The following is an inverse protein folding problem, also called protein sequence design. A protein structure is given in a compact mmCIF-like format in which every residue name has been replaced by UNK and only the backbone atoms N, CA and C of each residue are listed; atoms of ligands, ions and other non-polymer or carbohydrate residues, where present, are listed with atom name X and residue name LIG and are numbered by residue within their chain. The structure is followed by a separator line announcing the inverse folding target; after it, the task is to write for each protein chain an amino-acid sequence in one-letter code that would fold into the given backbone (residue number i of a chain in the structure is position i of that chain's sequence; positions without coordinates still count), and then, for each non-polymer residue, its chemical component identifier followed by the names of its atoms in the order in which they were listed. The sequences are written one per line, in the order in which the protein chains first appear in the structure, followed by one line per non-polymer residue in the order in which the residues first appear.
data_IF_427414898009
#
_entry.id   IF_427414898009
#
_cell.length_a   1.000
_cell.length_b   1.000
_cell.length_c   1.000
_cell.angle_alpha   90.00
_cell.angle_beta   90.00
_cell.angle_gamma   90.00
#
_symmetry.space_group_name_H-M   'P 1'
#
loop_
_entity.id
_entity.type
_entity.pdbx_description
1 polymer ?
#
# COMPACT_ATOMS: atom_id res chain seq x y z
N UNK A 1 8.68 2.44 -34.06
CA UNK A 1 9.93 1.51 -32.50
C UNK A 1 8.78 0.06 -32.35
N UNK A 2 9.60 -0.67 -32.85
CA UNK A 2 8.98 -2.40 -32.61
C UNK A 2 8.38 -2.63 -31.24
N UNK A 3 7.73 -2.61 -30.86
CA UNK A 3 7.26 -3.32 -29.93
C UNK A 3 7.79 -4.76 -29.53
N UNK A 4 8.79 -5.23 -28.69
CA UNK A 4 9.25 -6.16 -28.85
C UNK A 4 8.04 -7.14 -27.95
N UNK A 5 7.22 -7.82 -28.49
CA UNK A 5 6.13 -9.03 -28.03
C UNK A 5 7.30 -9.87 -26.89
N UNK A 6 6.89 -9.93 -25.92
CA UNK A 6 7.07 -10.66 -24.57
C UNK A 6 6.91 -12.55 -25.15
N UNK A 7 7.83 -13.02 -24.86
CA UNK A 7 7.34 -14.53 -25.22
C UNK A 7 6.11 -15.14 -24.95
N UNK A 8 5.01 -15.73 -24.84
CA UNK A 8 4.15 -16.32 -24.36
C UNK A 8 4.61 -16.91 -22.97
N UNK A 9 5.00 -17.84 -22.47
CA UNK A 9 5.93 -18.13 -21.45
C UNK A 9 6.41 -17.15 -20.69
N UNK A 10 6.67 -15.77 -20.65
CA UNK A 10 6.92 -14.53 -19.94
C UNK A 10 5.55 -13.67 -19.97
N UNK A 11 4.85 -13.71 -21.05
CA UNK A 11 3.41 -12.95 -20.76
C UNK A 11 2.22 -13.96 -19.52
N UNK A 12 2.42 -15.30 -18.88
CA UNK A 12 1.90 -16.23 -18.11
C UNK A 12 2.70 -15.74 -17.16
N UNK A 13 4.28 -15.43 -17.00
CA UNK A 13 4.58 -15.59 -15.57
C UNK A 13 4.00 -14.34 -14.95
N UNK A 14 4.03 -12.93 -16.09
CA UNK A 14 3.82 -11.85 -15.70
C UNK A 14 2.24 -11.75 -15.68
N UNK A 15 1.22 -11.90 -15.78
CA UNK A 15 0.21 -12.43 -15.41
C UNK A 15 -0.09 -12.80 -14.16
N UNK A 16 0.73 -13.61 -13.58
CA UNK A 16 0.96 -14.45 -12.62
C UNK A 16 0.62 -13.65 -11.53
N UNK A 17 2.40 -13.35 -11.95
CA UNK A 17 2.55 -11.86 -10.65
C UNK A 17 1.64 -10.60 -10.45
N UNK A 18 1.29 -10.17 -11.87
CA UNK A 18 0.18 -8.95 -12.01
C UNK A 18 -1.14 -9.64 -11.12
N UNK A 19 -1.71 -10.91 -11.29
CA UNK A 19 -2.75 -10.85 -10.43
C UNK A 19 -2.56 -11.22 -8.76
N UNK A 20 -1.25 -11.81 -8.37
CA UNK A 20 -0.54 -11.43 -7.23
C UNK A 20 -0.77 -10.28 -6.44
N UNK A 21 -0.52 -8.88 -7.42
CA UNK A 21 0.09 -7.76 -6.93
C UNK A 21 -1.55 -7.53 -7.08
N UNK A 22 -2.06 -7.42 -7.70
CA UNK A 22 -3.45 -6.65 -7.87
C UNK A 22 -4.65 -6.86 -7.35
N UNK A 23 -4.02 -8.57 -6.39
CA UNK A 23 -4.60 -8.93 -5.54
C UNK A 23 -4.44 -8.45 -4.10
N UNK A 24 -3.14 -8.23 -3.73
CA UNK A 24 -2.34 -7.63 -2.97
C UNK A 24 -2.74 -6.01 -2.79
N UNK A 25 -2.85 -4.99 -3.74
CA UNK A 25 -2.64 -4.28 -3.57
C UNK A 25 -4.50 -3.71 -3.36
N UNK A 26 -5.10 -4.59 -4.29
CA UNK A 26 -7.04 -4.06 -3.46
C UNK A 26 -7.17 -4.96 -2.31
N UNK A 27 -6.86 -6.06 -1.81
CA UNK A 27 -7.00 -5.80 0.05
C UNK A 27 -5.70 -4.59 0.84
N UNK A 28 -5.32 -4.49 -0.08
CA UNK A 28 -4.63 -3.20 0.38
C UNK A 28 -5.46 -1.72 0.75
N UNK A 29 -6.31 -1.46 -0.27
CA UNK A 29 -7.22 -0.89 -0.30
C UNK A 29 -8.38 -0.65 0.13
N UNK A 30 -9.09 -2.60 0.28
CA UNK A 30 -10.18 -2.24 1.50
C UNK A 30 -9.91 -2.39 2.53
N UNK A 31 -8.66 -2.68 3.54
CA UNK A 31 -8.46 -2.22 4.77
C UNK A 31 -8.13 -1.30 4.96
N UNK A 32 -7.72 -0.13 4.21
CA UNK A 32 -7.84 1.43 3.98
C UNK A 32 -9.30 2.26 4.36
N UNK A 33 -9.96 1.34 3.36
CA UNK A 33 -11.61 1.48 2.95
C UNK A 33 -12.20 1.50 4.25
N UNK A 34 -12.06 0.12 4.90
CA UNK A 34 -12.60 -0.25 6.10
C UNK A 34 -11.86 0.64 7.22
N UNK A 35 -11.12 1.50 7.54
CA UNK A 35 -10.78 2.34 8.24
C UNK A 35 -10.96 3.62 8.03
N UNK A 36 -11.11 4.47 6.79
CA UNK A 36 -11.66 5.71 6.96
C UNK A 36 -12.83 5.74 7.01
N UNK A 37 -13.84 4.16 6.81
CA UNK A 37 -15.24 4.33 7.50
C UNK A 37 -15.40 4.20 8.55
N UNK A 38 -15.17 3.41 9.30
CA UNK A 38 -14.59 3.36 11.13
C UNK A 38 -14.58 4.88 11.46
N UNK A 39 -13.74 5.94 10.72
CA UNK A 39 -12.81 6.77 10.99
C UNK A 39 -14.28 7.60 11.11
N UNK A 40 -14.82 7.62 9.77
CA UNK A 40 -16.07 8.44 9.56
C UNK A 40 -17.29 8.26 10.47
N UNK A 41 -17.36 7.09 10.42
CA UNK A 41 -18.55 6.41 11.45
C UNK A 41 -18.62 7.31 12.61
N UNK A 42 -17.27 7.26 13.53
CA UNK A 42 -16.73 7.56 14.43
C UNK A 42 -16.98 8.86 15.15
N UNK A 43 -16.68 10.16 13.70
CA UNK A 43 -16.79 11.37 13.50
C UNK A 43 -18.65 11.48 13.29
N UNK A 44 -19.39 10.87 13.03
CA UNK A 44 -20.53 10.72 12.41
C UNK A 44 -20.86 10.83 14.41
N UNK A 45 -20.98 9.87 15.20
CA UNK A 45 -21.17 9.54 16.55
C UNK A 45 -20.78 10.72 17.65
N UNK A 46 -19.65 11.48 16.63
CA UNK A 46 -18.82 12.92 17.86
C UNK A 46 -20.49 13.55 18.13
N UNK A 47 -21.93 13.84 16.86
CA UNK A 47 -22.38 14.84 17.07
C UNK A 47 -23.83 14.02 18.23
N UNK A 48 -23.72 13.27 18.49
CA UNK A 48 -24.39 12.39 20.00
C UNK A 48 -23.92 13.08 20.87
N UNK A 49 -22.91 13.51 21.12
CA UNK A 49 -22.49 14.40 22.42
C UNK A 49 -22.87 15.55 22.51
N UNK A 50 -22.58 16.39 23.52
CA UNK A 50 -22.86 17.90 23.83
C UNK A 50 -21.34 18.29 23.01
N UNK A 51 -21.58 19.61 22.83
CA UNK A 51 -20.18 20.24 22.08
C UNK A 51 -19.17 20.22 22.59
N UNK A 52 -19.13 20.74 24.14
CA UNK A 52 -18.07 21.17 24.94
C UNK A 52 -17.23 19.33 25.08
N UNK A 53 -17.92 18.15 25.17
CA UNK A 53 -16.76 16.79 24.86
C UNK A 53 -17.02 16.44 23.68
N UNK A 54 -17.10 17.24 22.65
CA UNK A 54 -16.87 17.07 21.30
C UNK A 54 -15.51 16.94 20.96
N UNK A 55 -14.75 18.14 21.44
CA UNK A 55 -13.29 18.38 21.07
C UNK A 55 -12.59 17.60 21.57
N UNK A 56 -12.29 16.91 22.77
CA UNK A 56 -11.56 15.63 23.06
C UNK A 56 -11.50 14.44 22.69
N UNK A 57 -12.92 13.93 22.13
CA UNK A 57 -13.02 13.19 21.31
C UNK A 57 -12.69 12.67 19.55
N UNK A 58 -12.69 14.25 18.78
CA UNK A 58 -11.69 14.89 17.59
C UNK A 58 -10.46 14.60 17.59
N UNK A 59 -10.28 14.94 18.84
CA UNK A 59 -8.32 15.00 18.99
C UNK A 59 -8.07 13.77 18.99
N UNK A 60 -8.72 12.81 19.95
CA UNK A 60 -8.09 11.64 19.90
C UNK A 60 -8.77 10.86 18.74
N UNK A 61 -9.29 11.10 18.11
CA UNK A 61 -9.73 10.13 16.52
C UNK A 61 -9.22 11.08 15.94
N UNK A 62 -8.68 12.06 15.76
CA UNK A 62 -7.70 12.30 14.55
C UNK A 62 -6.36 11.63 14.89
N UNK A 63 -5.74 11.81 16.33
CA UNK A 63 -4.44 11.27 17.11
C UNK A 63 -4.43 9.68 16.39
N UNK A 64 -5.35 8.93 16.71
CA UNK A 64 -5.49 7.61 16.35
C UNK A 64 -5.47 7.44 14.76
N UNK A 65 -6.00 8.06 13.65
CA UNK A 65 -6.49 8.42 12.54
C UNK A 65 -4.81 8.67 11.92
N UNK A 66 -3.75 9.34 12.36
CA UNK A 66 -2.64 9.80 12.39
C UNK A 66 -1.91 9.07 13.15
N UNK A 67 -1.75 7.86 13.70
CA UNK A 67 -0.81 7.33 14.39
C UNK A 67 0.19 6.81 13.55
N UNK A 68 1.13 6.55 14.10
CA UNK A 68 2.57 6.50 13.34
C UNK A 68 2.70 5.33 12.47
N UNK A 69 1.93 3.58 13.23
CA UNK A 69 1.68 2.65 13.15
C UNK A 69 0.49 2.63 11.44
N UNK A 70 -0.61 3.45 12.06
CA UNK A 70 -1.16 3.20 10.59
C UNK A 70 -0.43 4.00 9.41
N UNK A 71 0.40 5.33 9.63
CA UNK A 71 0.51 5.85 8.77
C UNK A 71 1.73 4.74 8.00
N UNK A 72 2.78 4.04 9.20
CA UNK A 72 3.29 2.81 8.26
C UNK A 72 3.18 1.81 7.80
N UNK A 73 1.62 1.49 8.12
CA UNK A 73 1.13 0.48 7.07
C UNK A 73 0.60 1.33 6.05
N UNK A 74 0.32 2.66 6.24
CA UNK A 74 -0.01 2.90 5.01
C UNK A 74 0.89 2.89 3.59
N UNK A 75 2.07 3.49 3.99
CA UNK A 75 3.04 3.65 3.41
C UNK A 75 4.07 2.08 3.23
N UNK A 76 4.06 1.36 3.61
CA UNK A 76 4.31 -0.08 3.42
C UNK A 76 3.57 -0.50 2.41
N UNK A 77 2.11 -0.35 2.28
CA UNK A 77 1.42 -0.81 0.99
C UNK A 77 1.51 -0.16 -0.39
N UNK A 78 2.10 0.95 0.01
CA UNK A 78 2.10 1.97 -1.20
C UNK A 78 3.48 1.73 -1.81
N UNK A 79 4.72 1.67 -0.47
CA UNK A 79 6.34 1.04 -0.95
C UNK A 79 6.43 -0.09 -1.76
N UNK A 80 5.54 -1.00 -1.43
CA UNK A 80 5.64 -2.06 -1.66
C UNK A 80 5.31 -2.14 -2.86
N UNK A 81 4.03 -1.51 -3.42
CA UNK A 81 3.15 -1.66 -5.28
C UNK A 81 4.39 -0.96 -5.80
N UNK A 82 5.55 0.36 -5.35
CA UNK A 82 6.32 0.97 -5.35
C UNK A 82 7.66 0.16 -6.18
N UNK A 83 7.80 -0.88 -7.02
CA UNK A 83 8.79 -0.69 -7.96
C UNK A 83 8.63 0.06 -9.15
N UNK A 84 7.84 0.85 -9.15
CA UNK A 84 7.77 1.94 -9.85
C UNK A 84 7.97 3.05 -9.52
N UNK A 85 8.62 4.27 -10.09
CA UNK A 85 9.27 4.85 -9.27
C UNK A 85 7.94 6.07 -8.90
N UNK A 86 7.72 6.41 -7.98
CA UNK A 86 8.04 8.36 -7.10
C UNK A 86 7.60 7.91 -5.74
N UNK A 87 8.28 7.65 -4.96
CA UNK A 87 7.96 7.96 -3.37
C UNK A 87 7.66 9.45 -3.07
N UNK A 88 6.73 9.53 -2.16
CA UNK A 88 6.40 10.90 -1.43
C UNK A 88 7.40 11.86 -1.00
N UNK A 89 6.90 12.85 -1.80
CA UNK A 89 8.40 14.14 -1.33
C UNK A 89 8.64 14.10 0.34
N UNK A 90 10.11 13.91 0.43
CA UNK A 90 10.53 14.00 2.43
C UNK A 90 10.20 15.32 2.62
N UNK A 91 9.47 15.28 3.66
CA UNK A 91 8.54 16.44 4.79
C UNK A 91 10.35 16.20 5.63
N UNK A 92 11.22 16.71 5.11
CA UNK A 92 12.62 17.64 5.95
C UNK A 92 12.43 17.41 7.32
N UNK A 93 12.20 16.70 8.27
CA UNK A 93 11.90 16.40 9.58
C UNK A 93 13.56 16.15 10.47
N UNK A 94 14.73 17.49 10.01
CA UNK A 94 16.01 17.66 10.99
C UNK A 94 15.42 17.14 12.38
N UNK A 95 16.16 15.65 12.96
CA UNK A 95 16.32 15.23 13.86
C UNK A 95 17.76 15.25 14.26
N UNK A 96 18.32 16.43 14.40
CA UNK A 96 19.22 16.61 15.28
C UNK A 96 19.30 15.71 16.51
N UNK A 97 19.94 14.61 16.80
CA UNK A 97 20.41 14.00 18.25
C UNK A 97 21.67 13.50 17.98
N UNK A 98 22.72 13.76 18.66
CA UNK A 98 23.78 13.46 18.83
C UNK A 98 24.10 12.03 19.46
N UNK A 99 25.30 11.21 19.81
CA UNK A 99 25.69 10.38 21.07
C UNK A 99 25.26 9.47 21.43
N UNK A 100 25.93 7.94 20.77
CA UNK A 100 25.66 7.07 21.34
C UNK A 100 26.40 6.22 20.61
N UNK A 101 28.08 5.85 20.35
CA UNK A 101 28.78 4.78 20.51
C UNK A 101 28.40 3.45 21.02
N UNK A 102 28.37 2.74 20.52
CA UNK A 102 28.82 0.75 20.64
C UNK A 102 29.73 0.26 19.66
N UNK A 103 30.85 -0.17 20.27
CA UNK A 103 32.00 -0.74 19.92
C UNK A 103 31.66 -2.20 18.97
N UNK A 104 32.71 -2.08 17.86
CA UNK A 104 33.26 -2.88 17.00
C UNK A 104 33.69 -4.39 17.82
N UNK A 105 33.07 -5.53 17.86
CA UNK A 105 34.26 -6.64 17.86
C UNK A 105 33.59 -7.42 16.73
N UNK A 106 34.55 -7.78 15.57
CA UNK A 106 35.51 -8.44 15.14
C UNK A 106 35.44 -10.11 15.42
N UNK A 107 35.08 -11.14 14.37
CA UNK A 107 35.79 -12.07 13.98
C UNK A 107 36.00 -13.13 14.74
N UNK A 108 34.86 -14.43 13.84
CA UNK A 108 35.88 -15.88 13.54
C UNK A 108 34.94 -16.41 12.96
N UNK A 109 34.87 -17.00 11.67
CA UNK A 109 35.33 -18.54 10.65
C UNK A 109 33.97 -19.01 10.72
N UNK A 110 33.69 -19.83 9.58
CA UNK A 110 33.67 -20.14 8.41
C UNK A 110 33.05 -20.56 7.54
N UNK A 111 33.62 -20.31 5.73
CA UNK A 111 32.96 -20.67 4.55
C UNK A 111 31.68 -21.19 4.53
N UNK A 112 30.91 -20.33 3.49
CA UNK A 112 30.00 -20.83 2.12
C UNK A 112 29.81 -19.79 1.54
N UNK A 113 30.00 -20.09 0.17
CA UNK A 113 30.50 -19.13 -1.29
C UNK A 113 29.11 -18.42 -1.51
N UNK A 114 29.38 -16.77 -1.29
CA UNK A 114 29.25 -15.51 -2.50
C UNK A 114 29.01 -15.91 -3.44
N UNK A 115 27.60 -16.33 -3.76
CA UNK A 115 27.00 -16.02 -5.16
C UNK A 115 25.52 -15.11 -5.68
N UNK A 116 26.74 -14.19 -5.77
CA UNK A 116 25.86 -12.75 -6.24
C UNK A 116 25.09 -13.31 -7.66
N UNK A 117 23.82 -12.69 -8.10
CA UNK A 117 22.99 -12.15 -9.23
C UNK A 117 21.85 -13.59 -9.28
N UNK A 118 20.70 -12.87 -9.63
CA UNK A 118 19.34 -13.38 -9.35
C UNK A 118 18.89 -14.81 -10.62
N UNK A 119 18.18 -15.35 -10.02
CA UNK A 119 16.99 -16.55 -10.17
C UNK A 119 18.01 -17.59 -11.61
N UNK A 120 18.12 -18.95 -11.09
CA UNK A 120 17.45 -20.20 -11.57
C UNK A 120 17.25 -21.32 -11.40
N UNK A 121 15.37 -20.52 -10.16
CA UNK A 121 14.65 -21.59 -9.68
C UNK A 121 13.68 -21.59 -10.33
N UNK A 122 13.02 -20.73 -11.49
CA UNK A 122 11.84 -20.96 -12.64
C UNK A 122 12.41 -21.99 -13.83
N UNK A 123 14.00 -22.23 -14.07
CA UNK A 123 14.10 -23.07 -14.92
C UNK A 123 14.41 -24.42 -15.00
N UNK A 124 15.32 -24.40 -13.51
CA UNK A 124 15.47 -26.04 -13.01
C UNK A 124 13.54 -26.47 -13.03
N UNK A 125 12.50 -25.64 -12.16
CA UNK A 125 11.27 -26.13 -12.35
C UNK A 125 10.63 -26.72 -13.32
N UNK A 126 11.34 -25.91 -14.83
CA UNK A 126 10.59 -26.04 -15.99
C UNK A 126 11.34 -27.43 -16.60
N UNK A 127 12.58 -27.67 -16.35
CA UNK A 127 13.04 -29.03 -16.63
C UNK A 127 12.74 -30.25 -16.43
N UNK A 128 12.25 -30.04 -15.00
CA UNK A 128 11.33 -31.24 -14.20
C UNK A 128 10.70 -31.41 -14.69
N UNK A 129 9.61 -30.01 -15.34
CA UNK A 129 8.39 -30.19 -15.56
C UNK A 129 8.42 -31.17 -17.30
N UNK A 130 9.42 -30.70 -17.82
CA UNK A 130 9.56 -31.11 -19.47
C UNK A 130 9.70 -32.93 -19.35
N UNK A 131 10.40 -33.10 -17.68
CA UNK A 131 10.75 -34.50 -17.97
C UNK A 131 9.36 -35.23 -17.18
N UNK A 132 8.57 -34.80 -16.28
CA UNK A 132 7.56 -35.39 -16.12
C UNK A 132 6.01 -35.21 -16.75
N UNK A 133 6.11 -34.21 -18.10
CA UNK A 133 5.24 -34.00 -19.14
C UNK A 133 5.35 -35.33 -20.14
N UNK A 134 6.93 -35.27 -20.09
CA UNK A 134 7.01 -37.26 -20.90
C UNK A 134 7.10 -38.07 -20.42
N UNK A 135 7.09 -38.30 -19.20
CA UNK A 135 6.55 -38.99 -18.63
C UNK A 135 4.87 -39.65 -18.11
N UNK A 136 4.30 -38.84 -18.27
CA UNK A 136 2.99 -38.95 -18.11
C UNK A 136 2.51 -38.91 -16.93
N UNK A 137 3.22 -37.93 -15.81
CA UNK A 137 3.49 -38.04 -14.65
C UNK A 137 2.82 -36.45 -13.98
N UNK A 138 2.37 -35.49 -15.00
CA UNK A 138 2.35 -33.96 -14.72
C UNK A 138 0.99 -33.80 -14.41
N UNK A 139 0.77 -33.71 -13.21
CA UNK A 139 -0.53 -33.64 -12.18
C UNK A 139 -0.52 -32.34 -11.85
N UNK A 140 -0.19 -31.37 -12.51
CA UNK A 140 0.08 -30.00 -11.93
C UNK A 140 -1.58 -29.54 -12.27
N UNK A 141 -2.50 -28.75 -11.11
CA UNK A 141 -3.64 -28.43 -12.27
C UNK A 141 -3.66 -26.94 -12.95
N UNK A 142 -4.73 -27.53 -13.84
CA UNK A 142 -4.14 -26.14 -15.64
C UNK A 142 -5.03 -25.18 -14.77
N UNK A 143 -4.04 -24.00 -14.71
CA UNK A 143 -3.68 -23.31 -14.33
C UNK A 143 -4.77 -22.08 -15.50
N UNK A 144 -5.33 -21.08 -15.17
CA UNK A 144 -6.23 -20.26 -16.01
C UNK A 144 -5.66 -19.62 -16.92
N UNK A 145 -4.17 -20.11 -16.90
CA UNK A 145 -3.39 -18.78 -17.60
C UNK A 145 -2.82 -19.75 -19.13
N UNK A 146 -3.26 -21.31 -18.77
CA UNK A 146 -2.90 -22.48 -19.44
C UNK A 146 -3.84 -22.58 -20.89
N UNK A 147 -5.31 -22.45 -20.12
CA UNK A 147 -6.64 -22.20 -21.72
C UNK A 147 -6.35 -20.93 -21.89
N UNK A 148 -5.98 -19.48 -21.72
CA UNK A 148 -6.45 -18.61 -22.15
C UNK A 148 -5.91 -18.50 -23.87
N UNK A 149 -6.00 -17.77 -24.37
CA UNK A 149 -5.07 -17.50 -26.03
C UNK A 149 -4.19 -16.41 -25.67
N UNK A 150 -3.45 -16.13 -26.26
CA UNK A 150 -2.08 -15.07 -26.17
C UNK A 150 -3.05 -13.71 -25.96
N UNK A 151 -4.44 -13.10 -27.05
CA UNK A 151 -5.07 -12.03 -27.35
C UNK A 151 -5.55 -12.07 -25.77
N UNK A 152 -6.07 -12.92 -25.13
CA UNK A 152 -6.93 -13.15 -23.83
C UNK A 152 -5.95 -12.59 -23.07
N UNK A 153 -4.44 -13.55 -22.97
CA UNK A 153 -3.63 -13.05 -21.81
C UNK A 153 -3.19 -12.07 -21.78
N UNK A 154 -2.62 -11.03 -23.08
CA UNK A 154 -2.15 -9.96 -23.03
C UNK A 154 -3.67 -8.58 -22.40
N UNK A 155 -5.00 -8.86 -23.00
CA UNK A 155 -5.73 -8.13 -22.22
C UNK A 155 -5.88 -8.55 -20.63
N UNK A 156 -6.17 -9.37 -20.73
CA UNK A 156 -5.74 -9.82 -18.98
C UNK A 156 -4.66 -8.84 -17.90
N UNK A 157 -3.22 -9.16 -18.76
CA UNK A 157 -1.96 -8.36 -18.53
C UNK A 157 -2.22 -6.80 -18.22
N UNK A 158 -3.08 -6.39 -19.33
CA UNK A 158 -3.38 -4.83 -19.70
C UNK A 158 -4.37 -4.51 -18.18
N UNK A 159 -5.64 -5.09 -18.11
CA UNK A 159 -6.68 -4.89 -17.22
C UNK A 159 -6.00 -5.13 -15.43
N UNK A 160 -4.65 -5.64 -15.43
CA UNK A 160 -4.37 -6.20 -13.96
C UNK A 160 -3.56 -5.10 -14.06
N UNK A 161 -2.77 -4.64 -14.97
CA UNK A 161 -2.17 -2.93 -14.54
C UNK A 161 -2.71 -1.90 -14.46
N UNK A 162 -3.75 -1.92 -15.07
CA UNK A 162 -4.97 -0.94 -14.97
C UNK A 162 -5.65 -0.68 -13.75
N UNK A 163 -5.95 -2.25 -13.19
CA UNK A 163 -6.28 -2.11 -11.96
C UNK A 163 -5.24 -1.86 -10.61
N UNK A 164 -4.35 -2.17 -10.47
CA UNK A 164 -2.94 -2.02 -9.43
C UNK A 164 -2.98 -0.82 -9.86
N UNK A 165 -2.82 0.01 -10.92
CA UNK A 165 -2.31 1.25 -11.22
C UNK A 165 -3.38 2.09 -9.84
N UNK A 166 -5.08 1.59 -10.45
CA UNK A 166 -5.97 2.44 -10.38
C UNK A 166 -5.91 2.46 -8.20
N UNK A 167 -5.90 1.08 -7.89
CA UNK A 167 -5.42 0.75 -6.35
C UNK A 167 -4.12 1.96 -5.78
N UNK A 168 -3.45 1.87 -6.11
CA UNK A 168 -2.12 2.32 -5.98
C UNK A 168 -2.28 3.79 -5.69
N UNK A 169 -3.15 4.33 -6.74
CA UNK A 169 -3.33 6.04 -7.19
C UNK A 169 -4.46 6.41 -5.99
N UNK A 170 -5.32 5.45 -5.71
CA UNK A 170 -6.07 5.76 -4.57
C UNK A 170 -5.54 5.82 -3.01
N UNK A 171 -4.30 4.79 -2.57
CA UNK A 171 -3.58 4.92 -1.60
C UNK A 171 -3.24 6.07 -1.72
N UNK A 172 -2.22 5.99 -2.35
CA UNK A 172 -1.94 7.54 -2.76
C UNK A 172 -2.56 8.97 -2.34
N UNK A 173 -3.34 8.95 -2.52
CA UNK A 173 -5.03 10.10 -2.45
C UNK A 173 -4.50 9.85 -0.78
N UNK A 174 -4.89 8.55 -0.05
CA UNK A 174 -5.42 8.70 1.02
C UNK A 174 -3.98 8.88 2.35
N UNK A 175 -2.40 8.25 1.48
CA UNK A 175 -1.72 8.73 2.40
C UNK A 175 -1.49 10.25 2.28
N UNK A 176 -1.79 11.12 1.34
CA UNK A 176 -1.45 12.51 1.01
C UNK A 176 -2.24 13.33 1.97
N UNK A 177 -3.86 13.06 1.99
CA UNK A 177 -4.93 13.28 2.63
C UNK A 177 -4.80 12.84 4.36
N UNK A 178 -4.23 11.81 4.87
CA UNK A 178 -3.45 11.64 6.31
C UNK A 178 -2.25 12.48 6.42
N UNK A 179 -1.44 12.25 5.93
CA UNK A 179 -0.18 13.39 5.81
C UNK A 179 -0.75 14.91 6.39
N UNK A 180 -1.28 15.15 5.64
CA UNK A 180 -2.34 16.91 5.67
C UNK A 180 -2.81 17.24 6.51
N UNK A 181 -4.15 16.03 7.26
CA UNK A 181 -4.12 15.83 8.30
C UNK A 181 -3.38 16.15 9.67
N UNK A 182 -2.00 15.51 9.54
CA UNK A 182 -1.14 15.23 10.68
C UNK A 182 -0.44 16.44 10.80
N UNK A 183 -0.03 17.57 9.47
CA UNK A 183 0.42 18.45 9.54
C UNK A 183 -0.59 19.38 10.26
N UNK A 184 -2.23 19.71 9.50
CA UNK A 184 -3.19 20.44 10.36
C UNK A 184 -3.10 20.07 11.70
N UNK A 185 -3.06 19.03 12.50
CA UNK A 185 -3.32 18.80 13.71
C UNK A 185 -2.44 19.46 14.27
N UNK A 186 -0.97 19.34 14.07
CA UNK A 186 0.59 20.14 14.57
C UNK A 186 0.32 21.61 14.47
N UNK A 187 -0.44 21.74 13.53
CA UNK A 187 -0.42 23.70 13.50
C UNK A 187 -1.54 23.78 14.11
N UNK A 188 -2.53 23.04 14.57
CA UNK A 188 -3.86 23.65 15.62
C UNK A 188 -3.51 23.78 16.74
N UNK A 189 -2.28 23.21 17.38
CA UNK A 189 -1.80 23.70 18.79
C UNK A 189 -1.19 24.79 19.23
N UNK A 190 -1.05 25.65 18.14
CA UNK A 190 -1.07 27.05 18.10
C UNK A 190 -1.91 28.19 18.48
N UNK A 191 -2.78 27.47 18.30
CA UNK A 191 -4.50 28.21 17.81
C UNK A 191 -4.93 27.95 19.83
N UNK A 192 -5.71 29.20 19.40
CA UNK A 192 -6.70 29.76 21.04
C UNK A 192 -7.95 28.53 20.71
N UNK A 193 -8.26 28.25 21.98
CA UNK A 193 -9.22 26.80 22.21
C UNK A 193 -9.92 26.62 21.14
N UNK A 194 -11.09 27.67 21.30
CA UNK A 194 -12.46 27.80 20.24
C UNK A 194 -12.08 27.61 18.55
N UNK A 195 -11.27 28.17 18.53
CA UNK A 195 -10.54 28.17 16.76
C UNK A 195 -9.95 26.88 16.65
N UNK A 196 -9.11 26.30 17.28
CA UNK A 196 -8.75 24.90 16.99
C UNK A 196 -9.63 23.88 17.03
N UNK A 197 -10.80 23.96 17.92
CA UNK A 197 -11.89 22.87 17.18
C UNK A 197 -12.68 23.07 15.87
N UNK A 198 -12.42 24.52 15.52
CA UNK A 198 -12.89 24.32 14.55
C UNK A 198 -12.00 24.15 13.07
N UNK A 199 -10.58 24.40 13.27
CA UNK A 199 -9.49 24.16 12.23
C UNK A 199 -9.61 22.18 12.31
N UNK A 200 -9.92 22.13 13.54
CA UNK A 200 -9.31 20.29 13.45
C UNK A 200 -10.62 19.90 12.80
N UNK A 201 -12.17 20.69 12.89
CA UNK A 201 -13.49 19.96 12.24
C UNK A 201 -12.86 19.72 11.12
N UNK A 202 -12.73 21.17 10.63
CA UNK A 202 -12.13 21.57 9.35
C UNK A 202 -11.23 20.82 8.44
N UNK A 203 -10.54 20.59 9.08
CA UNK A 203 -9.29 19.62 8.54
C UNK A 203 -9.56 18.04 8.14
N UNK A 204 -10.34 17.74 9.06
CA UNK A 204 -11.05 15.95 9.29
C UNK A 204 -12.10 15.86 8.08
N UNK A 205 -12.80 17.10 7.79
CA UNK A 205 -14.37 17.44 7.13
C UNK A 205 -12.97 17.29 5.52
N UNK A 206 -11.92 17.72 5.11
CA UNK A 206 -11.52 17.95 4.60
C UNK A 206 -10.33 16.17 3.48
N UNK A 207 -10.58 15.38 5.26
CA UNK A 207 -9.93 14.00 4.51
C UNK A 207 -10.81 13.67 4.32
N UNK A 208 -12.38 13.40 4.97
CA UNK A 208 -13.30 12.64 4.59
C UNK A 208 -13.52 13.28 3.32
N UNK A 209 -13.99 13.94 2.56
CA UNK A 209 -13.97 15.07 1.25
C UNK A 209 -13.07 14.41 0.26
N UNK A 210 -11.52 14.31 0.43
CA UNK A 210 -10.57 13.76 -0.67
C UNK A 210 -10.60 12.30 -0.59
N UNK A 211 -11.11 11.35 0.53
CA UNK A 211 -10.95 10.17 0.38
C UNK A 211 -12.40 9.30 0.10
N UNK A 212 -13.56 10.29 0.40
CA UNK A 212 -14.82 9.84 -0.18
C UNK A 212 -14.88 8.28 0.55
N UNK A 213 -14.76 8.15 1.43
CA UNK A 213 -15.28 6.87 2.33
C UNK A 213 -16.61 6.22 1.93
N UNK A 214 -16.96 5.34 1.74
CA UNK A 214 -18.21 4.93 1.65
C UNK A 214 -19.43 5.23 2.03
N UNK A 215 -19.54 6.28 2.22
CA UNK A 215 -21.01 7.07 3.57
C UNK A 215 -21.94 6.70 2.76
N UNK A 216 -22.79 6.05 3.25
CA UNK A 216 -24.26 5.61 3.03
C UNK A 216 -24.87 6.83 3.44
N UNK A 217 -24.19 8.17 3.61
CA UNK A 217 -24.65 9.12 4.19
C UNK A 217 -24.68 10.19 3.12
N UNK A 218 -25.64 10.61 2.47
CA UNK A 218 -25.42 11.85 2.09
C UNK A 218 -25.75 12.80 2.90
N UNK A 219 -24.53 13.65 2.34
CA UNK A 219 -24.65 15.21 3.20
C UNK A 219 -25.67 16.26 2.36
#
# INVERSE_FOLDING_TARGET
MAEVSLSRHENKIRHRQLKEQADASKSGYEDMRKMLQEVNDSYIQLYEYFPVRRYPKLKNLIKRTVAQENMDRLRSKVEDSSQTEQGCPPSQIKEENENGKVEMNTERNEDRPLVSGGKPYGMIKQALRKVEKMCGLDNEPIEDEDVMTDDQLQKHIRKRTEEIQHYNSELTKIMQAMCTLKEKYALSKTSYFPFRFFKLKKAFQGLIRSTKPDSKYES
#
